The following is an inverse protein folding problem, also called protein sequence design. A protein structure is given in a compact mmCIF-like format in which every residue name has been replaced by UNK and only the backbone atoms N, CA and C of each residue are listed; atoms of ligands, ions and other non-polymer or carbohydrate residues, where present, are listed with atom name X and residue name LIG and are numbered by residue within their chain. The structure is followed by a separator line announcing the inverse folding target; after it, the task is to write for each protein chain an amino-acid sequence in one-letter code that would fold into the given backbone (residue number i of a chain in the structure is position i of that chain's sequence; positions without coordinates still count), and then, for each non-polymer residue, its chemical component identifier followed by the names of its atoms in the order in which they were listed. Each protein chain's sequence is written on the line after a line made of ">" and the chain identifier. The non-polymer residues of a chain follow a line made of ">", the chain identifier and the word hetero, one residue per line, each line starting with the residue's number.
data_IF_304544731371
#
_entry.id   IF_304544731371
#
_cell.length_a   1.000
_cell.length_b   1.000
_cell.length_c   1.000
_cell.angle_alpha   90.00
_cell.angle_beta   90.00
_cell.angle_gamma   90.00
#
_symmetry.space_group_name_H-M   'P 1'
#
loop_
_entity.id
_entity.type
_entity.pdbx_description
1 polymer ?
#
# COMPACT_ATOMS: atom_id res chain seq x y z
N UNK A 1 -5.52 12.07 8.88
CA UNK A 1 -6.58 11.26 9.22
C UNK A 1 -5.96 9.98 8.63
N UNK A 2 -6.39 8.47 9.39
CA UNK A 2 -6.21 7.75 8.56
C UNK A 2 -6.86 7.14 7.57
N UNK A 3 -6.85 6.72 6.11
CA UNK A 3 -7.36 6.05 5.47
C UNK A 3 -7.21 4.57 5.45
N UNK A 4 -8.68 4.01 5.19
CA UNK A 4 -8.54 2.62 4.71
C UNK A 4 -9.25 2.27 3.81
N UNK A 5 -8.82 0.86 3.01
CA UNK A 5 -9.66 0.37 1.94
C UNK A 5 -9.37 -1.13 1.83
N UNK A 6 -9.99 -2.00 0.96
CA UNK A 6 -10.25 -3.44 0.91
C UNK A 6 -9.09 -3.67 -0.47
N UNK A 7 -8.44 -4.63 -0.30
CA UNK A 7 -7.45 -4.96 -1.74
C UNK A 7 -8.39 -6.29 -2.26
N UNK A 8 -8.39 -6.26 -3.84
CA UNK A 8 -8.70 -6.85 -4.34
C UNK A 8 -7.58 -7.24 -5.38
N UNK A 9 -7.56 -8.80 -5.40
CA UNK A 9 -7.13 -9.67 -6.29
C UNK A 9 -7.05 -11.20 -6.20
N UNK A 10 -6.49 -12.04 -6.47
CA UNK A 10 -5.88 -13.37 -6.17
C UNK A 10 -5.38 -13.67 -5.65
N UNK A 11 -5.42 -15.69 -4.61
CA UNK A 11 -4.37 -15.77 -4.57
C UNK A 11 -4.49 -16.91 -5.52
N UNK A 12 -3.03 -17.33 -6.66
CA UNK A 12 -2.80 -18.00 -7.50
C UNK A 12 -2.53 -19.59 -6.77
N UNK A 13 -1.20 -19.22 -5.34
CA UNK A 13 -0.67 -20.70 -4.58
C UNK A 13 -1.03 -20.36 -3.19
N UNK A 14 -0.70 -21.43 -2.41
CA UNK A 14 -0.50 -21.07 -1.29
C UNK A 14 0.57 -19.68 -0.73
N UNK A 15 1.65 -19.61 -1.21
CA UNK A 15 2.74 -18.61 -0.82
C UNK A 15 2.48 -16.91 -1.47
N UNK A 16 1.96 -17.05 -2.02
CA UNK A 16 2.10 -15.44 -3.18
C UNK A 16 0.62 -15.13 -3.06
N UNK A 17 0.20 -13.61 -2.72
CA UNK A 17 -0.73 -13.09 -2.70
C UNK A 17 -0.75 -12.06 -3.92
N UNK A 18 -1.71 -12.20 -4.37
CA UNK A 18 -1.84 -11.43 -6.07
C UNK A 18 -2.35 -9.84 -5.67
N UNK A 19 -2.02 -8.63 -5.22
CA UNK A 19 -2.99 -7.67 -5.08
C UNK A 19 -3.24 -6.88 -6.48
N UNK A 20 -3.98 -6.68 -7.22
CA UNK A 20 -4.44 -6.67 -8.62
C UNK A 20 -4.88 -4.75 -8.16
N UNK A 21 -6.00 -4.50 -7.52
CA UNK A 21 -6.26 -3.45 -7.63
C UNK A 21 -6.93 -3.18 -6.27
N UNK A 22 -7.49 -1.77 -5.41
CA UNK A 22 -7.87 -1.54 -4.54
C UNK A 22 -8.62 -0.65 -4.58
N UNK A 23 -9.61 -0.61 -3.41
CA UNK A 23 -11.16 0.10 -3.70
C UNK A 23 -11.14 0.95 -1.97
N UNK A 24 -10.98 2.06 -2.18
CA UNK A 24 -11.56 3.25 -1.23
C UNK A 24 -12.82 2.83 -0.22
N UNK A 25 -12.59 2.22 0.93
CA UNK A 25 -14.04 2.54 1.52
C UNK A 25 -14.59 3.77 2.36
N UNK A 26 -15.69 4.23 2.30
CA UNK A 26 -16.06 5.63 2.80
C UNK A 26 -16.22 5.44 4.57
N UNK A 27 -15.45 6.29 4.62
CA UNK A 27 -14.91 6.11 6.02
C UNK A 27 -16.32 6.82 6.98
N UNK A 28 -16.63 6.31 7.99
CA UNK A 28 -17.13 6.61 9.44
C UNK A 28 -16.70 6.63 10.50
N UNK A 29 -15.29 7.75 10.51
CA UNK A 29 -14.82 7.12 12.17
C UNK A 29 -13.99 9.01 11.93
N UNK A 30 -13.84 9.63 12.76
CA UNK A 30 -12.70 9.71 13.78
C UNK A 30 -11.02 9.92 13.41
N UNK A 31 -10.13 10.51 13.84
CA UNK A 31 -8.99 10.72 13.62
C UNK A 31 -7.62 9.53 13.65
N UNK A 32 -8.65 8.51 14.69
CA UNK A 32 -7.81 7.31 14.84
C UNK A 32 -8.34 5.99 14.88
N UNK A 33 -9.60 5.70 14.93
CA UNK A 33 -10.67 4.86 14.39
C UNK A 33 -11.13 4.47 13.00
N UNK A 34 -10.98 3.29 12.96
CA UNK A 34 -11.60 2.82 11.17
C UNK A 34 -12.85 1.72 12.00
N UNK A 35 -14.34 2.42 11.99
CA UNK A 35 -15.22 2.10 12.67
C UNK A 35 -15.91 1.59 11.14
N UNK A 36 -16.32 0.51 11.01
CA UNK A 36 -17.73 -0.03 10.29
C UNK A 36 -17.35 -0.33 8.78
N UNK A 37 -16.37 -1.34 8.57
CA UNK A 37 -16.80 -2.14 7.53
C UNK A 37 -18.41 -2.33 7.03
N UNK A 38 -18.60 -1.69 6.31
CA UNK A 38 -20.05 -1.68 5.67
C UNK A 38 -20.02 -2.57 4.93
N UNK A 39 -20.68 -4.58 5.15
CA UNK A 39 -20.80 -5.25 4.51
C UNK A 39 -22.22 -5.25 3.33
N UNK A 40 -22.78 -4.22 3.32
CA UNK A 40 -23.84 -3.68 2.81
C UNK A 40 -22.92 -3.35 1.69
N UNK A 41 -22.14 -2.03 1.92
CA UNK A 41 -21.26 -1.36 0.82
C UNK A 41 -20.61 -2.40 -0.33
N UNK A 42 -19.51 -3.21 0.81
CA UNK A 42 -18.83 -4.51 -0.04
C UNK A 42 -19.32 -5.01 -0.59
N UNK A 43 -20.39 -6.04 -0.28
CA UNK A 43 -21.17 -6.93 -1.12
C UNK A 43 -22.07 -6.32 -2.42
N UNK A 44 -22.67 -4.89 -2.46
CA UNK A 44 -23.25 -3.95 -3.43
C UNK A 44 -21.66 -3.61 -4.85
N UNK A 45 -20.89 -3.78 -4.11
CA UNK A 45 -19.32 -3.14 -4.90
C UNK A 45 -18.90 -4.22 -5.49
N UNK A 46 -18.74 -5.26 -4.80
CA UNK A 46 -18.23 -6.85 -5.05
C UNK A 46 -19.00 -7.08 -6.38
N UNK A 47 -20.45 -6.98 -6.20
CA UNK A 47 -21.38 -7.41 -7.11
C UNK A 47 -21.62 -6.37 -8.32
N UNK A 48 -20.98 -5.02 -8.14
CA UNK A 48 -20.68 -4.09 -9.35
C UNK A 48 -20.02 -4.42 -9.88
N UNK A 49 -18.36 -4.76 -9.54
CA UNK A 49 -17.56 -5.05 -10.02
C UNK A 49 -17.77 -6.41 -11.09
N UNK A 50 -18.52 -7.51 -10.62
CA UNK A 50 -18.56 -8.69 -11.28
C UNK A 50 -19.43 -8.59 -12.63
N UNK A 51 -20.16 -7.21 -13.08
CA UNK A 51 -20.70 -6.83 -14.17
C UNK A 51 -20.06 -6.87 -15.07
N UNK A 52 -18.75 -5.94 -14.61
CA UNK A 52 -17.50 -5.86 -16.48
C UNK A 52 -16.69 -7.07 -16.19
N UNK A 53 -17.37 -8.21 -15.72
CA UNK A 53 -16.17 -9.53 -15.98
C UNK A 53 -14.96 -9.44 -15.06
N UNK A 54 -15.25 -8.51 -13.34
CA UNK A 54 -13.89 -8.96 -12.70
C UNK A 54 -14.09 -9.47 -11.80
N UNK A 55 -13.66 -10.64 -11.65
CA UNK A 55 -14.14 -11.38 -10.75
C UNK A 55 -13.24 -11.46 -9.53
N UNK A 56 -12.44 -10.39 -9.29
CA UNK A 56 -11.17 -10.65 -8.14
C UNK A 56 -11.64 -10.08 -6.93
N UNK A 57 -11.25 -11.33 -5.84
CA UNK A 57 -11.97 -11.50 -4.25
C UNK A 57 -11.00 -10.34 -3.56
N UNK A 58 -11.45 -10.16 -2.10
CA UNK A 58 -11.00 -9.66 -1.06
C UNK A 58 -9.92 -10.11 -0.82
N UNK A 59 -8.35 -10.13 -0.91
CA UNK A 59 -7.29 -10.88 -0.71
C UNK A 59 -6.90 -9.81 0.86
N UNK A 60 -7.20 -9.20 1.33
CA UNK A 60 -6.74 -8.16 2.29
C UNK A 60 -7.22 -6.70 2.48
N UNK A 61 -6.56 -5.83 3.18
CA UNK A 61 -7.03 -4.66 3.64
C UNK A 61 -6.00 -3.66 3.85
N UNK A 62 -5.82 -2.41 3.62
CA UNK A 62 -4.99 -1.84 3.46
C UNK A 62 -5.02 -0.41 4.44
N UNK A 63 -4.65 0.08 5.11
CA UNK A 63 -4.55 1.68 5.88
C UNK A 63 -3.44 2.59 5.71
N UNK A 64 -3.43 3.79 6.09
CA UNK A 64 -2.11 4.60 6.20
C UNK A 64 -2.15 5.10 7.73
N UNK A 65 -0.88 5.18 7.92
CA UNK A 65 -0.09 5.69 8.81
C UNK A 65 0.84 7.03 8.36
N UNK A 66 0.19 8.38 8.60
CA UNK A 66 0.76 9.35 8.17
C UNK A 66 2.57 9.69 9.31
N UNK A 67 3.27 9.86 9.26
CA UNK A 67 4.59 9.74 9.88
C UNK A 67 5.01 8.80 11.04
N UNK A 68 4.16 8.00 11.20
CA UNK A 68 4.22 6.95 12.19
C UNK A 68 5.19 5.86 11.91
N UNK A 69 5.09 5.71 10.51
CA UNK A 69 5.97 4.56 10.13
C UNK A 69 4.85 3.22 9.67
N UNK A 70 5.46 2.02 9.58
CA UNK A 70 4.62 0.78 9.21
C UNK A 70 4.96 -0.33 10.51
N UNK A 71 3.77 0.03 11.32
CA UNK A 71 2.97 -1.08 12.69
C UNK A 71 1.73 -1.22 12.67
N UNK A 72 1.58 -2.33 13.12
CA UNK A 72 -0.11 -2.54 14.08
C UNK A 72 -0.23 -2.14 15.26
N UNK A 73 -1.25 -1.22 15.31
CA UNK A 73 -1.91 -1.01 16.51
C UNK A 73 -3.01 -2.24 17.49
N UNK A 74 -3.41 -2.11 18.51
CA UNK A 74 -4.56 -2.63 19.10
C UNK A 74 -5.48 -3.18 18.43
N UNK A 75 -6.10 -1.60 17.62
CA UNK A 75 -7.35 -1.67 16.83
C UNK A 75 -6.90 -2.36 15.97
N UNK A 76 -5.66 -1.92 15.27
CA UNK A 76 -5.49 -2.87 13.28
C UNK A 76 -5.12 -4.34 13.45
N UNK A 77 -4.89 -4.65 14.51
CA UNK A 77 -5.22 -6.29 15.11
C UNK A 77 -5.89 -6.88 15.27
N UNK A 78 -7.21 -6.28 15.75
CA UNK A 78 -8.46 -6.21 15.80
C UNK A 78 -9.42 -6.47 15.10
N UNK A 79 -9.07 -5.33 13.72
CA UNK A 79 -10.07 -5.69 12.65
C UNK A 79 -9.18 -6.91 12.04
N UNK A 80 -7.56 -6.84 11.79
CA UNK A 80 -7.20 -7.75 11.15
C UNK A 80 -7.38 -9.56 11.61
N UNK A 81 -7.82 -9.52 12.65
CA UNK A 81 -8.24 -10.34 13.00
C UNK A 81 -9.92 -11.08 12.50
N UNK A 82 -10.97 -10.31 12.43
CA UNK A 82 -12.10 -10.38 11.68
C UNK A 82 -11.67 -10.52 10.32
N UNK A 83 -10.85 -10.06 9.30
CA UNK A 83 -10.73 -10.69 8.55
C UNK A 83 -10.10 -11.75 7.71
N UNK A 84 -9.26 -12.07 8.91
CA UNK A 84 -7.91 -13.32 8.78
C UNK A 84 -9.52 -14.57 9.18
N UNK A 85 -10.27 -14.23 9.82
CA UNK A 85 -11.85 -15.20 10.32
C UNK A 85 -12.51 -15.34 8.96
N UNK A 86 -12.63 -14.39 8.01
CA UNK A 86 -13.12 -14.21 6.71
C UNK A 86 -12.43 -15.42 5.81
N UNK A 87 -10.97 -14.85 5.62
CA UNK A 87 -9.67 -15.58 4.86
C UNK A 87 -8.67 -15.96 5.47
N UNK A 88 -8.20 -16.54 5.63
CA UNK A 88 -7.53 -17.17 6.65
C UNK A 88 -5.83 -16.62 6.09
N UNK A 89 -5.66 -16.17 4.98
CA UNK A 89 -4.68 -15.29 4.15
C UNK A 89 -4.98 -13.98 3.96
N UNK A 90 -5.31 -13.43 4.53
CA UNK A 90 -6.03 -11.83 4.28
C UNK A 90 -4.68 -11.08 4.90
N UNK A 91 -4.55 -9.98 4.24
CA UNK A 91 -3.48 -8.99 4.66
C UNK A 91 -3.37 -8.37 5.03
N UNK A 92 -2.89 -7.52 5.97
CA UNK A 92 -2.69 -6.02 6.17
C UNK A 92 -1.35 -5.21 5.40
N UNK A 93 -1.66 -4.22 4.92
CA UNK A 93 -0.86 -3.39 4.41
C UNK A 93 -0.79 -2.14 4.76
N UNK A 94 -0.08 -1.73 5.51
CA UNK A 94 0.17 0.04 5.98
C UNK A 94 1.10 0.59 5.47
N UNK A 95 0.84 1.87 4.81
CA UNK A 95 1.47 2.90 4.30
C UNK A 95 1.36 3.73 4.77
N UNK A 96 2.77 4.73 5.17
CA UNK A 96 3.26 5.70 4.88
C UNK A 96 3.61 7.07 4.03
N UNK A 97 2.28 7.95 4.01
CA UNK A 97 2.31 8.78 2.81
C UNK A 97 3.17 9.93 3.38
N UNK A 98 3.84 10.15 4.62
CA UNK A 98 4.96 11.15 4.71
C UNK A 98 6.04 10.83 4.95
N UNK A 99 6.44 9.72 5.58
CA UNK A 99 7.92 8.81 5.47
C UNK A 99 8.04 8.87 3.70
N UNK A 100 7.03 8.27 2.99
CA UNK A 100 7.40 8.04 1.47
C UNK A 100 7.78 9.08 0.80
N UNK A 101 9.10 9.09 0.14
CA UNK A 101 10.25 10.01 -0.73
C UNK A 101 10.63 9.37 -2.25
N UNK A 102 10.31 10.61 -2.61
CA UNK A 102 11.11 10.09 -4.26
C UNK A 102 12.10 8.63 -4.05
N UNK A 103 12.05 7.79 -4.30
CA UNK A 103 12.93 6.60 -4.68
C UNK A 103 12.81 5.56 -3.04
N UNK A 104 11.95 6.03 -2.39
CA UNK A 104 11.61 4.94 -1.30
C UNK A 104 10.11 4.97 -0.81
N UNK A 105 9.59 4.14 -1.07
CA UNK A 105 7.95 3.82 -0.67
C UNK A 105 8.36 2.90 0.79
N UNK A 106 7.28 3.94 1.66
CA UNK A 106 7.33 3.30 3.32
C UNK A 106 5.94 2.16 3.21
N UNK A 107 6.11 1.21 2.52
CA UNK A 107 5.14 0.20 2.77
C UNK A 107 5.81 -1.02 3.26
N UNK A 108 4.74 -1.48 4.55
CA UNK A 108 4.94 -3.16 4.73
C UNK A 108 3.89 -3.97 4.51
N UNK A 109 3.65 -5.09 4.65
CA UNK A 109 2.38 -5.96 5.01
C UNK A 109 2.91 -6.75 6.05
N UNK A 110 1.55 -7.07 6.67
CA UNK A 110 1.81 -7.73 7.86
C UNK A 110 0.48 -8.87 7.93
N UNK A 111 0.84 -10.46 8.70
CA UNK A 111 -0.37 -10.70 9.51
C UNK A 111 -0.22 -11.03 10.56
N UNK A 112 -1.13 -11.81 11.26
CA UNK A 112 -0.82 -12.25 12.48
C UNK A 112 -0.78 -13.30 12.68
N UNK A 113 0.42 -13.35 13.93
CA UNK A 113 0.79 -14.79 14.35
C UNK A 113 -0.87 -15.27 15.71
N UNK A 114 -0.97 -16.79 15.71
CA UNK A 114 -1.72 -17.11 16.39
C UNK A 114 -0.56 -17.44 17.52
N UNK A 115 -1.21 -17.15 18.81
CA UNK A 115 -1.08 -17.05 19.78
C UNK A 115 -0.56 -18.97 20.40
N UNK A 116 -1.45 -19.60 19.62
CA UNK A 116 -1.11 -21.48 20.12
C UNK A 116 -0.29 -21.60 19.58
N UNK A 117 0.47 -21.16 18.23
CA UNK A 117 1.82 -21.62 17.51
C UNK A 117 2.62 -21.18 18.32
N UNK A 118 2.71 -20.04 18.83
CA UNK A 118 3.90 -19.25 19.56
C UNK A 118 4.08 -20.52 21.01
N UNK A 119 3.10 -20.66 21.81
CA UNK A 119 3.43 -21.55 22.58
C UNK A 119 3.49 -23.17 22.54
N UNK A 120 3.22 -23.68 21.47
CA UNK A 120 3.61 -24.73 21.03
C UNK A 120 5.21 -25.08 20.22
N UNK A 121 5.37 -23.88 20.40
CA UNK A 121 6.84 -23.48 19.79
C UNK A 121 7.22 -23.73 18.57
N UNK A 122 6.50 -24.06 17.48
CA UNK A 122 6.20 -23.56 16.10
C UNK A 122 6.84 -22.17 15.79
N UNK A 123 7.49 -22.38 14.74
CA UNK A 123 7.85 -21.30 14.23
C UNK A 123 6.50 -21.12 13.12
N UNK A 124 5.91 -19.59 13.20
CA UNK A 124 4.41 -19.18 12.54
C UNK A 124 4.70 -19.11 11.37
N UNK A 125 6.01 -18.93 10.91
CA UNK A 125 6.01 -18.17 9.42
C UNK A 125 6.52 -19.99 8.99
N UNK A 126 5.46 -20.02 7.75
CA UNK A 126 5.93 -20.85 6.69
C UNK A 126 7.32 -20.18 5.97
N UNK A 127 8.44 -21.35 6.32
CA UNK A 127 9.91 -20.78 6.13
C UNK A 127 10.49 -21.31 4.91
N UNK A 128 9.48 -20.35 3.69
CA UNK A 128 10.02 -19.76 2.37
C UNK A 128 11.59 -19.32 2.39
N UNK A 129 11.88 -19.51 1.12
CA UNK A 129 13.53 -19.40 1.15
C UNK A 129 14.16 -17.60 0.73
N UNK A 130 12.91 -16.82 1.36
CA UNK A 130 12.41 -15.44 0.98
C UNK A 130 12.81 -14.42 2.56
N UNK A 131 13.59 -15.13 3.41
CA UNK A 131 13.53 -14.19 4.52
C UNK A 131 14.73 -13.35 4.26
N UNK A 132 15.40 -13.52 3.41
CA UNK A 132 16.69 -12.67 2.76
C UNK A 132 16.32 -11.50 2.58
N UNK A 133 14.80 -11.41 1.95
CA UNK A 133 14.47 -10.09 1.07
C UNK A 133 13.41 -9.32 2.29
N UNK A 134 13.42 -9.52 3.51
CA UNK A 134 12.83 -8.80 3.92
C UNK A 134 13.71 -7.97 4.84
N UNK A 135 13.18 -6.41 4.87
CA UNK A 135 13.97 -5.60 5.19
C UNK A 135 13.92 -5.59 6.93
N UNK A 136 15.00 -5.21 7.40
CA UNK A 136 14.91 -4.97 8.60
C UNK A 136 13.83 -4.08 9.04
N UNK A 137 13.34 -4.83 10.40
CA UNK A 137 12.16 -3.90 11.15
C UNK A 137 12.62 -2.86 11.78
N UNK A 138 11.73 -1.91 11.62
CA UNK A 138 11.95 -0.95 12.43
C UNK A 138 11.97 -1.15 13.98
N UNK A 139 13.00 0.07 14.99
CA UNK A 139 12.88 0.12 16.59
C UNK A 139 11.15 0.35 16.68
N UNK A 140 10.59 0.84 16.51
CA UNK A 140 9.29 1.34 16.92
C UNK A 140 8.11 0.30 16.48
N UNK A 141 8.32 -0.73 15.31
CA UNK A 141 7.32 -2.23 14.84
C UNK A 141 7.95 -3.07 15.47
N UNK A 142 9.36 -3.01 16.99
CA UNK A 142 9.55 -4.52 17.64
C UNK A 142 8.99 -4.10 18.93
N UNK A 143 9.01 -2.65 18.74
CA UNK A 143 8.60 -2.11 20.14
C UNK A 143 6.74 -2.22 20.02
N UNK A 144 6.03 -2.18 19.06
CA UNK A 144 4.62 -2.65 18.88
C UNK A 144 4.11 -4.16 18.87
N UNK A 145 5.38 -4.84 18.94
CA UNK A 145 4.74 -6.43 18.98
C UNK A 145 5.09 -6.88 17.61
N UNK A 146 5.90 -6.40 16.43
CA UNK A 146 6.41 -7.15 15.22
C UNK A 146 7.38 -8.50 16.57
N UNK A 147 7.19 -9.74 15.41
CA UNK A 147 7.59 -11.09 15.81
C UNK A 147 7.02 -11.07 16.75
N UNK A 148 6.07 -10.91 17.43
CA UNK A 148 4.88 -11.09 18.61
C UNK A 148 3.59 -11.83 18.31
N UNK A 149 3.08 -10.64 18.10
CA UNK A 149 1.84 -10.55 17.69
C UNK A 149 1.37 -11.13 15.89
N UNK A 150 2.20 -10.40 15.11
CA UNK A 150 2.38 -10.14 14.25
C UNK A 150 3.26 -10.32 13.17
N UNK A 151 3.85 -10.54 12.27
CA UNK A 151 5.16 -10.84 11.48
C UNK A 151 4.52 -9.62 10.11
N UNK A 152 6.28 -9.84 9.62
CA UNK A 152 6.32 -8.68 7.64
C UNK A 152 6.23 -9.55 7.15
N UNK A 153 5.56 -9.33 5.72
CA UNK A 153 5.93 -10.10 4.72
C UNK A 153 6.45 -9.31 3.91
N UNK A 154 7.20 -9.57 2.79
CA UNK A 154 8.04 -9.34 1.61
C UNK A 154 7.11 -9.03 1.17
N UNK A 155 7.27 -7.49 0.28
CA UNK A 155 6.43 -7.20 -0.63
C UNK A 155 6.79 -7.10 -2.02
N UNK A 156 6.74 -7.46 -2.71
CA UNK A 156 7.25 -7.30 -4.30
C UNK A 156 6.67 -5.96 -5.05
N UNK A 157 6.40 -5.77 -6.45
CA UNK A 157 6.19 -5.22 -7.43
C UNK A 157 6.21 -5.59 -8.79
N UNK A 158 5.11 -6.17 -8.94
CA UNK A 158 4.91 -6.74 -10.67
C UNK A 158 4.55 -5.66 -11.82
N UNK A 159 5.47 -5.73 -12.57
CA UNK A 159 5.16 -4.47 -13.59
C UNK A 159 4.94 -5.41 -14.91
N UNK A 160 4.05 -4.83 -15.68
CA UNK A 160 4.17 -5.00 -17.45
C UNK A 160 4.94 -3.92 -18.34
N UNK A 161 5.37 -5.01 -19.29
CA UNK A 161 6.23 -4.05 -20.16
C UNK A 161 5.31 -2.62 -20.69
N UNK A 162 3.84 -2.94 -21.31
CA UNK A 162 3.19 -1.77 -20.98
C UNK A 162 2.83 -0.43 -20.27
N UNK A 163 2.45 -1.19 -19.08
CA UNK A 163 2.79 -0.15 -17.85
C UNK A 163 4.16 0.89 -17.66
N UNK A 164 4.85 -0.22 -17.67
CA UNK A 164 6.18 0.74 -18.35
C UNK A 164 6.46 1.43 -19.36
N UNK A 165 6.09 1.28 -20.34
CA UNK A 165 6.08 2.39 -21.62
C UNK A 165 4.76 3.48 -21.27
N UNK A 166 3.86 3.00 -20.84
CA UNK A 166 2.64 4.01 -20.40
C UNK A 166 3.60 4.99 -19.50
N UNK A 167 3.70 4.52 -17.71
CA UNK A 167 4.45 5.59 -17.47
C UNK A 167 5.58 6.86 -17.46
N UNK A 168 6.62 5.51 -18.42
CA UNK A 168 7.54 6.29 -19.17
C UNK A 168 7.29 7.40 -19.61
N UNK A 169 6.25 7.16 -20.42
CA UNK A 169 5.29 8.45 -21.42
C UNK A 169 4.86 9.26 -20.54
N UNK A 170 4.41 9.32 -19.28
CA UNK A 170 3.70 10.18 -18.67
C UNK A 170 4.82 10.68 -18.04
N UNK A 171 5.88 10.26 -17.70
CA UNK A 171 6.81 11.20 -16.76
C UNK A 171 7.61 11.87 -17.51
N UNK A 172 7.89 11.78 -18.82
CA UNK A 172 8.46 12.63 -19.80
C UNK A 172 7.92 13.77 -20.22
N UNK A 173 6.64 14.28 -19.37
CA UNK A 173 6.06 15.72 -19.46
C UNK A 173 7.24 16.76 -19.02
N UNK A 174 8.37 16.87 -19.65
CA UNK A 174 8.51 18.35 -20.14
C UNK A 174 7.25 18.59 -21.20
N UNK A 175 6.41 19.38 -21.06
CA UNK A 175 5.14 18.86 -22.24
C UNK A 175 5.85 19.16 -23.35
N UNK A 176 5.21 17.93 -24.08
CA UNK A 176 6.15 17.92 -25.73
C UNK A 176 5.55 19.27 -26.49
N UNK A 177 4.83 19.81 -25.85
CA UNK A 177 4.10 21.28 -26.92
C UNK A 177 5.59 22.28 -26.00
N UNK A 178 5.97 22.16 -24.71
CA UNK A 178 7.18 22.70 -24.46
C UNK A 178 8.40 23.45 -25.43
N UNK A 179 8.76 22.03 -26.00
CA UNK A 179 9.51 22.49 -27.24
C UNK A 179 8.54 22.64 -28.51
N UNK A 180 7.68 22.88 -28.76
CA UNK A 180 7.16 23.42 -29.95
C UNK A 180 6.27 24.88 -29.89
N UNK A 181 6.66 25.07 -28.58
CA UNK A 181 6.38 26.63 -27.68
C UNK A 181 7.10 27.06 -27.93
N UNK A 182 7.52 28.52 -28.91
CA UNK A 182 8.59 29.57 -28.79
C UNK A 182 8.08 30.28 -27.16
N UNK A 183 8.72 30.93 -26.39
CA UNK A 183 8.76 31.83 -25.39
C UNK A 183 8.40 33.29 -26.00
N UNK A 184 7.89 34.13 -25.53
CA UNK A 184 7.78 35.22 -25.30
C UNK A 184 9.06 36.01 -25.67
N UNK A 185 9.46 36.30 -26.96
CA UNK A 185 10.43 37.20 -27.05
C UNK A 185 10.67 38.45 -26.00
N UNK A 186 9.85 38.95 -25.67
CA UNK A 186 9.82 40.66 -24.69
C UNK A 186 10.35 39.77 -23.45
N UNK A 187 9.49 38.56 -22.93
CA UNK A 187 9.81 38.13 -21.68
C UNK A 187 10.81 37.37 -21.40
N UNK A 188 11.47 36.62 -22.56
CA UNK A 188 13.16 36.16 -22.63
C UNK A 188 14.22 37.23 -22.80
N UNK A 189 13.76 38.06 -23.03
CA UNK A 189 14.81 39.20 -23.23
C UNK A 189 15.29 39.96 -21.74
N UNK A 190 13.94 40.29 -21.33
CA UNK A 190 13.73 40.94 -20.20
C UNK A 190 14.27 39.53 -19.06
N UNK A 191 14.01 38.50 -18.72
CA UNK A 191 14.43 37.60 -18.11
C UNK A 191 16.28 37.18 -18.29
N UNK A 192 16.44 37.85 -19.64
CA UNK A 192 18.20 37.57 -19.80
C UNK A 192 18.63 38.94 -18.80
N UNK A 193 18.69 39.73 -19.16
CA UNK A 193 18.99 41.07 -18.68
C UNK A 193 19.18 41.05 -17.44
N UNK A 194 17.79 40.49 -16.66
CA UNK A 194 17.59 40.13 -15.20
C UNK A 194 18.65 39.39 -14.56
N UNK A 195 19.00 38.31 -15.47
CA UNK A 195 20.01 37.56 -15.17
C UNK A 195 21.32 37.68 -14.87
N UNK A 196 21.69 38.56 -15.85
CA UNK A 196 22.89 39.57 -15.96
C UNK A 196 23.12 40.43 -15.20
N UNK A 197 22.21 41.17 -14.56
CA UNK A 197 22.27 42.15 -13.31
C UNK A 197 22.45 41.49 -12.23
N UNK A 198 22.00 40.37 -12.11
CA UNK A 198 22.34 39.39 -10.93
C UNK A 198 23.68 38.74 -10.61
N UNK A 199 23.97 38.35 -11.68
CA UNK A 199 25.82 37.92 -11.61
C UNK A 199 26.64 38.62 -11.65
#
# INVERSE_FOLDING_TARGET
>A
MKVMGLLLGEFPDEYRIDVVDTIEMPQSGTAVSVEAIDDAFQTKMLDMLKQPGRAEQVVGWYHSHPGFGCWLSSVDMNTQQSFEALHPRAVAVVVDPIQSVKGKVVMDAFRLINPQTIMLGQEPRQTTSNLGHLNKPSIQGLIHGLNRHYYSIAVDFSRNELEEKMLLSLRQKKKLTDGLMLKPFDAHSKTNEQTIQEM
#
